data_IF_800557538816
#
_entry.id   IF_800557538816
#
_cell.length_a   1.000
_cell.length_b   1.000
_cell.length_c   1.000
_cell.angle_alpha   90.00
_cell.angle_beta   90.00
_cell.angle_gamma   90.00
#
_symmetry.space_group_name_H-M   'P 1'
#
loop_
_entity.id
_entity.type
_entity.pdbx_description
1 polymer ?
#
# COMPACT_ATOMS: atom_id res chain seq x y z
N UNK A 1 1.71 -22.42 0.62
CA UNK A 1 0.81 -21.29 1.52
C UNK A 1 -0.42 -20.93 1.80
N UNK A 2 -1.10 -21.25 2.33
CA UNK A 2 -2.63 -21.08 2.27
C UNK A 2 -3.17 -19.63 2.50
N UNK A 3 -4.29 -19.72 2.74
CA UNK A 3 -5.16 -18.30 3.20
C UNK A 3 -4.61 -17.53 4.11
N UNK A 4 -3.96 -18.67 5.35
CA UNK A 4 -4.06 -18.44 6.64
C UNK A 4 -2.53 -17.75 6.97
N UNK A 5 -1.86 -17.62 6.10
CA UNK A 5 -0.66 -17.69 6.48
C UNK A 5 0.04 -16.29 6.46
N UNK A 6 -1.01 -15.55 5.91
CA UNK A 6 -0.65 -13.94 5.94
C UNK A 6 -1.85 -13.34 6.54
N UNK A 7 -1.69 -11.57 7.46
CA UNK A 7 -2.33 -11.11 7.97
C UNK A 7 -2.85 -10.75 6.69
N UNK A 8 -4.58 -10.22 7.13
CA UNK A 8 -5.76 -9.88 6.42
C UNK A 8 -5.34 -8.50 5.45
N UNK A 9 -4.41 -7.74 6.33
CA UNK A 9 -3.95 -7.01 4.94
C UNK A 9 -3.52 -6.74 3.92
N UNK A 10 -1.98 -7.89 4.24
CA UNK A 10 -1.10 -8.13 3.13
C UNK A 10 -2.00 -8.91 2.13
N UNK A 11 -2.96 -10.11 2.58
CA UNK A 11 -4.13 -10.58 1.51
C UNK A 11 -4.90 -10.22 0.91
N UNK A 12 -5.82 -9.22 1.49
CA UNK A 12 -6.53 -8.52 0.71
C UNK A 12 -5.95 -7.35 -0.14
N UNK A 13 -4.91 -6.73 0.06
CA UNK A 13 -4.06 -5.57 -0.96
C UNK A 13 -2.84 -5.85 -1.47
N UNK A 14 -2.19 -6.64 -1.57
CA UNK A 14 -1.27 -7.95 -2.03
C UNK A 14 -1.70 -7.52 -3.60
N UNK A 15 -1.15 -7.20 -4.61
CA UNK A 15 -1.23 -7.25 -6.41
C UNK A 15 -0.58 -7.91 -6.86
N UNK A 16 -1.02 -8.96 -7.93
CA UNK A 16 -0.35 -9.56 -8.51
C UNK A 16 -0.23 -9.15 -10.19
N UNK A 17 0.77 -8.47 -10.62
CA UNK A 17 0.95 -7.68 -11.88
C UNK A 17 1.58 -9.15 -12.97
N UNK A 18 1.28 -10.09 -13.77
CA UNK A 18 0.91 -11.45 -14.21
C UNK A 18 1.96 -11.11 -15.24
N UNK A 19 2.18 -9.88 -15.98
CA UNK A 19 3.02 -10.20 -17.45
C UNK A 19 4.35 -9.42 -17.04
N UNK A 20 4.42 -8.29 -15.87
CA UNK A 20 5.81 -7.90 -15.39
C UNK A 20 6.18 -9.10 -13.99
N UNK A 21 5.57 -10.20 -13.76
CA UNK A 21 5.91 -11.19 -13.22
C UNK A 21 6.17 -10.17 -11.59
N UNK A 22 5.70 -9.65 -11.03
CA UNK A 22 5.43 -8.89 -9.89
C UNK A 22 4.40 -9.16 -9.13
N UNK A 23 4.73 -9.90 -7.59
CA UNK A 23 3.48 -9.36 -6.47
C UNK A 23 4.28 -8.37 -5.93
N UNK A 24 3.25 -7.23 -5.82
CA UNK A 24 3.89 -6.04 -4.42
C UNK A 24 2.46 -5.81 -3.33
N UNK A 25 3.18 -5.57 -1.95
CA UNK A 25 2.78 -5.65 -1.23
C UNK A 25 2.46 -4.07 -0.94
N UNK A 26 1.06 -3.47 -0.74
CA UNK A 26 1.19 -1.83 -0.49
C UNK A 26 1.31 -1.03 0.65
N UNK A 27 2.29 -0.39 1.20
CA UNK A 27 2.04 0.05 2.50
C UNK A 27 1.76 1.38 1.93
N UNK A 28 0.70 1.60 3.53
CA UNK A 28 -0.01 2.89 2.88
C UNK A 28 0.91 4.34 3.34
N UNK A 29 1.03 4.97 2.61
CA UNK A 29 1.37 6.82 2.43
C UNK A 29 2.88 6.44 2.17
N UNK A 30 3.51 5.71 1.37
CA UNK A 30 4.66 4.92 1.02
C UNK A 30 4.60 5.02 -0.59
N UNK A 31 4.03 5.85 -1.36
CA UNK A 31 3.44 5.98 -2.54
C UNK A 31 3.25 5.03 -3.30
N UNK A 32 1.73 4.09 -2.57
CA UNK A 32 2.04 2.87 -3.66
C UNK A 32 0.65 3.54 -4.21
N UNK A 33 -0.28 4.34 -4.39
CA UNK A 33 -1.23 5.00 -5.50
C UNK A 33 -0.22 5.01 -6.81
N UNK A 34 1.11 5.61 -7.02
CA UNK A 34 2.08 5.36 -7.84
C UNK A 34 2.46 4.40 -8.29
N UNK A 35 2.55 3.44 -7.30
CA UNK A 35 3.55 2.26 -7.95
C UNK A 35 2.23 1.15 -8.46
N UNK A 36 1.03 1.32 -7.85
CA UNK A 36 -0.24 0.88 -8.10
C UNK A 36 -0.51 1.25 -9.73
N UNK A 37 -0.38 2.81 -10.15
CA UNK A 37 -0.63 2.71 -11.58
C UNK A 37 0.54 2.64 -12.43
N UNK A 38 1.30 2.68 -11.98
CA UNK A 38 3.07 2.05 -12.74
C UNK A 38 2.28 0.91 -13.06
N UNK A 39 2.00 -0.25 -12.38
CA UNK A 39 2.03 -1.43 -12.55
C UNK A 39 0.70 -1.74 -13.55
N UNK A 40 -0.24 -1.19 -13.00
CA UNK A 40 -1.64 -1.62 -13.69
C UNK A 40 -1.59 -0.63 -15.20
N UNK A 41 -0.57 -0.34 -15.44
CA UNK A 41 -0.41 0.59 -17.18
C UNK A 41 0.69 -0.47 -17.64
N UNK A 42 1.38 -0.96 -16.89
CA UNK A 42 2.51 -1.71 -17.52
C UNK A 42 1.82 -3.28 -17.69
N UNK A 43 0.71 -3.79 -17.18
CA UNK A 43 -0.53 -4.81 -17.06
C UNK A 43 -0.95 -4.57 -18.25
N UNK A 44 -1.28 -3.47 -18.68
CA UNK A 44 -2.21 -3.27 -19.65
C UNK A 44 -3.87 -3.53 -18.64
N UNK A 45 -4.04 -2.92 -17.45
CA UNK A 45 -5.36 -3.85 -16.87
C UNK A 45 -6.24 -2.89 -16.21
N UNK A 46 -5.28 -1.58 -16.78
CA UNK A 46 -6.58 -0.28 -16.12
C UNK A 46 -7.54 -0.27 -17.03
N UNK A 47 -8.38 -0.24 -16.19
CA UNK A 47 -10.27 -0.02 -16.48
C UNK A 47 -10.78 1.00 -16.58
N UNK A 48 -11.41 0.86 -17.64
CA UNK A 48 -12.92 2.21 -17.52
C UNK A 48 -13.88 2.49 -16.53
N UNK A 49 -13.89 1.43 -15.85
CA UNK A 49 -14.75 1.06 -14.56
C UNK A 49 -15.11 2.14 -13.73
N UNK A 50 -16.14 2.63 -13.56
CA UNK A 50 -16.52 3.45 -12.27
C UNK A 50 -15.95 3.13 -11.17
N UNK A 51 -14.94 3.36 -10.37
CA UNK A 51 -14.93 3.26 -9.32
C UNK A 51 -15.85 3.48 -8.22
N UNK A 52 -16.27 2.21 -7.47
CA UNK A 52 -17.48 2.68 -5.76
C UNK A 52 -16.74 2.82 -4.77
N UNK A 53 -14.92 3.12 -4.64
CA UNK A 53 -14.08 3.29 -3.94
C UNK A 53 -14.87 4.76 -3.27
N UNK A 54 -14.73 5.04 -1.50
CA UNK A 54 -14.79 6.43 -1.38
C UNK A 54 -14.13 7.64 -1.07
N UNK A 55 -12.74 7.23 -1.94
CA UNK A 55 -11.85 7.90 -1.98
C UNK A 55 -12.18 9.14 -3.00
N UNK A 56 -11.87 10.79 -2.34
CA UNK A 56 -12.37 11.82 -2.81
C UNK A 56 -11.77 12.32 -4.05
N UNK A 57 -10.77 11.95 -4.45
CA UNK A 57 -9.67 12.03 -5.97
C UNK A 57 -9.47 10.64 -6.75
N UNK A 58 -9.75 11.01 -8.26
CA UNK A 58 -9.51 10.07 -9.37
C UNK A 58 -8.53 9.24 -9.14
N UNK A 59 -7.33 9.72 -8.57
CA UNK A 59 -6.12 9.25 -8.53
C UNK A 59 -5.86 8.12 -7.12
N UNK A 60 -6.75 8.29 -6.71
CA UNK A 60 -7.34 6.81 -5.27
C UNK A 60 -7.79 5.93 -5.67
N UNK A 61 -8.83 6.25 -6.55
CA UNK A 61 -9.34 5.14 -7.54
C UNK A 61 -8.67 3.55 -7.54
N UNK A 62 -7.18 4.00 -7.90
CA UNK A 62 -6.39 3.19 -8.10
C UNK A 62 -6.34 1.78 -7.00
N UNK A 63 -6.80 2.20 -5.62
CA UNK A 63 -7.13 1.29 -4.85
C UNK A 63 -7.91 0.30 -4.53
N UNK A 64 -9.06 0.50 -5.39
CA UNK A 64 -10.40 -0.29 -6.34
C UNK A 64 -9.63 -1.23 -6.80
N UNK A 65 -9.66 -3.12 -7.03
CA UNK A 65 -9.24 -4.28 -7.85
C UNK A 65 -10.20 -3.63 -9.07
N UNK A 66 -11.40 -3.20 -8.99
CA UNK A 66 -12.16 -3.17 -10.22
C UNK A 66 -11.53 -1.81 -11.58
N UNK A 67 -10.60 -0.83 -11.18
CA UNK A 67 -9.78 -0.10 -11.46
C UNK A 67 -8.72 -0.27 -11.87
N UNK A 68 -8.53 -0.92 -11.13
CA UNK A 68 -6.24 -1.61 -11.62
C UNK A 68 -6.64 -2.58 -12.38
N UNK A 69 -7.31 -3.86 -12.20
CA UNK A 69 -7.83 -4.62 -12.98
C UNK A 69 -6.43 -6.19 -12.93
N UNK A 70 -5.26 -5.54 -12.07
CA UNK A 70 -4.24 -6.64 -11.37
C UNK A 70 -4.57 -7.97 -10.78
N UNK A 71 -4.01 -9.23 -10.98
CA UNK A 71 -4.28 -9.71 -9.67
C UNK A 71 -4.75 -9.39 -8.02
N UNK A 72 -5.56 -9.59 -7.15
CA UNK A 72 -5.43 -9.38 -6.13
C UNK A 72 -5.04 -11.16 -5.23
N UNK A 73 -4.13 -10.46 -4.31
CA UNK A 73 -3.69 -11.95 -3.49
C UNK A 73 -4.47 -13.22 -3.02
N UNK A 74 -5.62 -11.99 -2.23
CA UNK A 74 -6.53 -13.42 -1.97
C UNK A 74 -7.95 -13.32 -2.48
N UNK A 75 -7.52 -13.11 -4.02
CA UNK A 75 -9.20 -13.71 -4.83
C UNK A 75 -8.61 -14.76 -6.32
N UNK A 76 -6.83 -14.42 -6.33
CA UNK A 76 -6.02 -15.31 -7.46
C UNK A 76 -5.95 -17.00 -6.95
N UNK A 77 -6.04 -17.96 -7.83
CA UNK A 77 -5.94 -19.50 -7.53
C UNK A 77 -4.84 -19.82 -6.86
N UNK A 78 -4.88 -20.71 -6.39
CA UNK A 78 -3.75 -21.58 -4.83
C UNK A 78 -2.40 -21.77 -6.35
N UNK A 79 -2.73 -22.23 -7.01
CA UNK A 79 -1.18 -22.58 -7.99
C UNK A 79 -0.88 -20.96 -8.60
N UNK A 80 -1.69 -19.80 -8.90
CA UNK A 80 -1.01 -18.47 -9.17
C UNK A 80 -0.38 -18.04 -7.83
N UNK A 81 -0.95 -18.12 -6.45
CA UNK A 81 0.07 -17.72 -5.73
C UNK A 81 1.13 -18.34 -5.13
N UNK A 82 1.45 -20.31 -5.28
CA UNK A 82 2.22 -20.69 -5.30
C UNK A 82 3.49 -20.29 -6.10
N UNK A 83 2.77 -20.03 -7.89
CA UNK A 83 3.90 -19.33 -8.55
C UNK A 83 4.36 -17.83 -8.16
N UNK A 84 3.47 -17.33 -7.85
CA UNK A 84 4.17 -16.01 -7.24
C UNK A 84 5.29 -16.05 -6.43
N UNK A 85 4.87 -16.64 -5.53
CA UNK A 85 5.68 -17.08 -3.99
C UNK A 85 7.05 -17.29 -4.35
N UNK A 86 7.28 -18.94 -5.13
CA UNK A 86 8.19 -20.08 -5.72
C UNK A 86 9.29 -19.20 -6.65
N UNK A 87 8.47 -19.33 -7.67
CA UNK A 87 9.05 -18.96 -8.62
C UNK A 87 10.23 -17.96 -8.75
N UNK A 88 11.44 -18.15 -9.61
CA UNK A 88 13.20 -17.41 -9.39
C UNK A 88 12.24 -16.15 -10.47
N UNK A 89 11.31 -16.23 -11.30
CA UNK A 89 11.18 -14.95 -12.45
C UNK A 89 9.92 -14.31 -11.85
N UNK A 90 9.79 -14.20 -10.58
CA UNK A 90 8.83 -13.26 -10.49
C UNK A 90 10.10 -12.35 -9.24
N UNK A 91 9.71 -11.22 -8.91
CA UNK A 91 10.12 -9.97 -8.06
C UNK A 91 8.88 -10.19 -7.18
N UNK A 92 9.30 -9.91 -6.15
CA UNK A 92 7.80 -9.79 -4.59
C UNK A 92 8.56 -8.48 -4.14
N UNK A 93 8.14 -7.84 -4.22
CA UNK A 93 8.43 -6.50 -3.30
C UNK A 93 7.32 -5.62 -2.05
N UNK A 94 7.85 -4.77 -1.50
CA UNK A 94 7.28 -3.68 -0.67
C UNK A 94 7.93 -2.75 -0.58
N UNK A 95 7.54 -1.27 -0.34
CA UNK A 95 8.16 -0.56 0.12
C UNK A 95 7.67 0.08 1.86
N UNK A 96 8.93 0.43 2.37
CA UNK A 96 8.64 1.52 3.30
C UNK A 96 9.30 2.67 3.70
N UNK A 97 9.38 3.47 4.63
CA UNK A 97 9.65 4.91 5.06
C UNK A 97 9.84 4.91 6.53
N UNK A 98 10.55 5.68 6.48
CA UNK A 98 10.60 6.50 8.17
C UNK A 98 9.33 5.97 9.08
N UNK A 99 8.99 5.66 9.97
CA UNK A 99 7.86 5.39 10.54
C UNK A 99 7.52 6.56 10.95
N UNK A 100 8.43 7.92 11.67
CA UNK A 100 8.08 9.20 11.78
C UNK A 100 6.88 10.17 10.43
N UNK A 101 7.91 9.86 9.45
CA UNK A 101 7.10 10.69 8.58
C UNK A 101 6.32 10.38 7.79
N UNK A 102 6.24 8.47 8.18
CA UNK A 102 4.70 7.88 7.65
C UNK A 102 3.40 8.31 8.58
N UNK A 103 3.85 8.61 10.20
CA UNK A 103 3.02 8.66 10.92
C UNK A 103 2.48 10.33 11.06
N UNK A 104 3.48 11.31 10.77
CA UNK A 104 3.12 12.50 10.35
C UNK A 104 2.19 12.72 9.03
N UNK A 105 2.76 11.94 7.85
CA UNK A 105 1.69 12.18 6.63
C UNK A 105 0.44 11.31 6.72
N UNK A 106 -0.12 10.64 7.50
CA UNK A 106 -1.42 9.48 8.19
C UNK A 106 -1.73 10.30 9.01
N UNK A 107 -1.08 11.16 9.62
CA UNK A 107 -1.94 12.08 10.51
C UNK A 107 -2.80 13.48 9.75
N UNK A 108 -1.68 13.97 9.06
CA UNK A 108 -2.61 15.04 8.24
C UNK A 108 -3.23 14.57 7.10
N UNK A 109 -3.43 13.40 6.63
CA UNK A 109 -4.12 13.21 5.79
C UNK A 109 -5.72 12.31 6.38
N UNK A 110 -5.48 11.74 7.35
CA UNK A 110 -6.70 10.85 8.18
C UNK A 110 -6.97 11.80 8.89
N UNK A 111 -7.12 12.57 9.71
CA UNK A 111 -7.09 14.01 10.53
C UNK A 111 -7.20 14.91 10.40
N UNK A 112 -6.59 15.59 9.20
CA UNK A 112 -6.29 17.23 9.58
C UNK A 112 -6.88 17.35 7.95
N UNK A 113 -6.90 16.50 7.15
CA UNK A 113 -7.76 16.68 6.19
C UNK A 113 -9.31 15.90 6.25
N UNK A 114 -9.41 15.12 7.16
CA UNK A 114 -10.68 14.30 7.26
C UNK A 114 -11.22 13.58 6.06
N UNK A 115 -9.43 12.93 5.45
CA UNK A 115 -9.87 11.89 4.44
C UNK A 115 -10.62 10.57 5.27
N UNK A 116 -11.44 9.87 4.73
CA UNK A 116 -11.99 8.52 5.21
C UNK A 116 -11.16 7.89 6.08
N UNK A 117 -11.70 7.20 7.52
CA UNK A 117 -10.76 6.38 7.95
C UNK A 117 -11.71 5.58 9.45
N UNK A 118 -11.38 4.42 10.07
CA UNK A 118 -12.45 3.93 10.64
C UNK A 118 -12.52 4.86 12.10
N UNK A 119 -11.59 6.24 11.99
CA UNK A 119 -11.62 7.11 12.73
C UNK A 119 -11.96 8.60 13.13
N UNK A 120 -11.65 8.80 11.33
CA UNK A 120 -12.15 9.92 10.65
C UNK A 120 -13.00 11.14 11.47
N UNK A 121 -13.92 11.10 11.73
CA UNK A 121 -15.03 12.25 12.19
C UNK A 121 -14.27 12.65 14.26
N UNK A 122 -14.26 11.96 14.63
CA UNK A 122 -14.20 11.87 16.18
C UNK A 122 -12.68 12.43 16.31
N UNK A 123 -11.65 11.61 15.69
CA UNK A 123 -10.02 12.38 15.59
C UNK A 123 -9.83 13.98 15.12
N UNK A 124 -10.65 13.83 13.79
CA UNK A 124 -10.60 15.28 13.24
C UNK A 124 -11.02 16.97 13.87
N UNK A 125 -12.12 16.28 15.22
CA UNK A 125 -12.66 16.88 16.00
C UNK A 125 -11.60 17.62 16.92
N UNK A 126 -10.83 16.19 17.27
CA UNK A 126 -9.70 16.49 18.36
C UNK A 126 -9.25 17.09 18.40
N UNK A 127 -8.11 16.40 17.17
CA UNK A 127 -7.00 17.02 16.78
C UNK A 127 -6.62 17.28 15.51
N UNK A 128 -7.56 17.82 14.68
CA UNK A 128 -7.23 18.49 13.57
C UNK A 128 -7.98 20.14 13.33
N UNK A 129 -8.57 20.56 14.72
CA UNK A 129 -9.11 21.87 14.67
C UNK A 129 -8.90 22.52 14.82
N UNK A 130 -7.51 22.57 15.77
CA UNK A 130 -6.64 23.52 16.71
C UNK A 130 -5.49 24.01 15.55
N UNK A 131 -5.46 24.91 15.22
CA UNK A 131 -4.80 25.99 14.74
C UNK A 131 -2.86 25.79 15.11
N UNK A 132 -2.75 25.05 16.33
CA UNK A 132 -1.20 24.99 16.35
C UNK A 132 -1.21 23.29 16.17
N UNK A 133 -0.57 22.90 14.88
CA UNK A 133 -0.83 21.69 14.72
C UNK A 133 0.53 21.09 15.38
N UNK A 134 1.55 21.44 16.07
CA UNK A 134 2.65 21.04 16.46
C UNK A 134 2.28 20.87 18.29
N UNK A 135 1.34 21.40 18.83
CA UNK A 135 0.09 20.96 20.13
C UNK A 135 -0.21 19.24 19.52
N UNK A 136 -0.93 19.84 18.28
CA UNK A 136 -2.34 18.78 18.25
C UNK A 136 -1.46 17.81 17.70
N UNK A 137 -0.36 17.62 16.99
CA UNK A 137 0.32 16.10 16.75
C UNK A 137 0.72 15.44 17.67
N UNK A 138 1.63 16.59 18.47
CA UNK A 138 2.31 15.79 20.01
C UNK A 138 0.81 15.18 21.02
N UNK A 139 -0.06 15.69 20.71
CA UNK A 139 -1.40 14.95 21.79
C UNK A 139 -1.66 13.74 20.54
N UNK A 140 -2.01 13.77 19.56
CA UNK A 140 -2.03 12.82 18.76
C UNK A 140 -0.97 11.33 19.08
N UNK A 141 -0.05 11.87 19.16
CA UNK A 141 0.97 11.01 18.89
C UNK A 141 1.22 10.14 20.57
N UNK A 142 0.69 11.29 21.48
CA UNK A 142 0.29 10.32 23.22
C UNK A 142 -1.08 9.31 23.09
N UNK A 143 -1.78 9.99 22.31
CA UNK A 143 -3.25 9.02 22.10
C UNK A 143 -2.98 7.66 21.38
N UNK A 144 -1.98 7.85 20.03
CA UNK A 144 -1.23 6.82 19.70
C UNK A 144 -0.84 5.47 19.95
N UNK A 145 0.15 6.02 21.07
CA UNK A 145 0.53 4.88 21.98
C UNK A 145 0.02 3.92 23.02
N UNK A 146 -1.42 4.58 23.40
CA UNK A 146 -2.70 4.68 24.45
C UNK A 146 -4.03 3.94 24.10
N UNK A 147 -4.07 3.55 22.44
CA UNK A 147 -5.36 3.27 21.77
C UNK A 147 -5.04 2.29 21.02
N UNK A 148 -5.85 1.36 21.65
CA UNK A 148 -5.64 0.02 20.22
C UNK A 148 -6.56 0.42 19.44
N UNK A 149 -7.32 0.78 19.18
CA UNK A 149 -8.60 1.26 18.49
C UNK A 149 -7.68 2.14 17.32
N UNK A 150 -6.83 3.03 17.26
CA UNK A 150 -5.82 4.01 16.48
C UNK A 150 -5.42 3.16 16.06
N UNK A 151 -4.43 2.29 16.66
CA UNK A 151 -3.63 0.65 16.15
C UNK A 151 -4.03 0.10 15.16
N UNK A 152 -5.67 -0.38 15.44
CA UNK A 152 -6.14 -0.91 13.74
C UNK A 152 -6.71 -0.43 13.12
N UNK A 153 -6.12 0.81 12.64
CA UNK A 153 -6.23 1.54 11.56
C UNK A 153 -4.58 1.38 10.75
N UNK A 154 -4.78 0.86 9.61
CA UNK A 154 -3.88 0.27 8.93
C UNK A 154 -2.68 1.66 8.44
N UNK A 155 -3.00 2.75 8.57
CA UNK A 155 -2.61 4.23 8.48
C UNK A 155 -1.52 3.70 9.22
N UNK A 156 -1.63 3.73 10.71
CA UNK A 156 -1.24 4.27 11.88
C UNK A 156 -0.49 2.92 12.24
N UNK A 157 -0.59 1.28 11.97
CA UNK A 157 -0.25 0.00 12.49
C UNK A 157 1.04 0.21 11.94
N UNK A 158 2.21 -0.56 12.46
CA UNK A 158 3.15 -0.63 12.33
C UNK A 158 3.81 -1.08 10.77
N UNK A 159 4.97 -0.89 10.18
CA UNK A 159 4.77 -1.35 8.79
C UNK A 159 5.13 -2.67 9.02
N UNK A 160 6.12 -3.03 9.33
CA UNK A 160 6.55 -4.97 9.82
C UNK A 160 5.35 -5.90 9.30
N UNK A 161 4.17 -5.15 10.16
CA UNK A 161 3.04 -6.34 10.69
C UNK A 161 2.37 -6.16 9.54
N UNK A 162 1.85 -5.34 8.64
CA UNK A 162 1.27 -4.98 7.60
C UNK A 162 2.06 -5.49 6.58
N UNK A 163 3.13 -5.57 6.07
CA UNK A 163 3.55 -6.20 5.38
C UNK A 163 4.29 -7.75 5.45
N UNK A 164 4.26 -8.37 6.59
CA UNK A 164 4.60 -9.62 7.41
C UNK A 164 5.61 -10.04 6.76
N UNK A 165 6.50 -9.12 7.17
CA UNK A 165 8.06 -8.80 6.88
C UNK A 165 8.75 -10.57 6.81
N UNK A 166 8.74 -11.17 8.12
CA UNK A 166 9.15 -12.12 8.73
C UNK A 166 8.58 -13.72 7.81
N UNK A 167 7.39 -13.07 7.06
CA UNK A 167 6.33 -14.75 6.29
C UNK A 167 6.76 -14.37 4.80
N UNK A 168 6.49 -13.09 4.38
CA UNK A 168 5.99 -12.64 3.26
C UNK A 168 7.75 -13.46 2.51
N UNK A 169 7.54 -13.75 0.92
CA UNK A 169 8.93 -14.53 0.33
C UNK A 169 9.37 -13.24 -0.60
N UNK A 170 9.71 -11.86 -0.17
CA UNK A 170 10.56 -10.42 -0.55
C UNK A 170 11.53 -11.56 -0.98
N UNK A 171 11.70 -10.62 -2.30
CA UNK A 171 12.99 -10.56 -3.12
C UNK A 171 13.71 -8.99 -3.10
N UNK A 172 12.77 -8.09 -2.64
CA UNK A 172 13.18 -6.71 -2.43
C UNK A 172 12.22 -6.37 -1.28
N UNK A 173 13.29 -5.36 0.02
CA UNK A 173 12.55 -4.51 0.43
C UNK A 173 12.69 -3.17 0.60
N UNK A 174 12.25 -2.54 -0.31
CA UNK A 174 12.87 -1.14 -0.39
C UNK A 174 12.39 -0.20 1.24
N UNK A 175 13.55 0.78 1.16
CA UNK A 175 13.34 2.49 1.46
C UNK A 175 12.47 3.42 0.57
N UNK A 176 11.83 3.94 0.32
CA UNK A 176 10.90 5.08 -0.71
C UNK A 176 12.04 5.78 -1.11
N UNK A 177 13.22 6.10 -0.58
CA UNK A 177 14.23 6.85 -1.36
C UNK A 177 14.55 6.22 -2.28
N UNK A 178 14.66 4.65 -2.55
CA UNK A 178 15.46 3.93 -3.14
C UNK A 178 14.26 3.48 -4.64
N UNK A 179 13.04 3.99 -4.28
CA UNK A 179 11.89 3.51 -4.95
C UNK A 179 12.14 4.01 -6.61
N UNK A 180 12.51 5.43 -6.88
CA UNK A 180 12.25 6.02 -8.01
C UNK A 180 13.68 4.69 -9.13
N UNK A 181 14.69 4.21 -8.64
CA UNK A 181 15.86 3.77 -9.28
C UNK A 181 15.24 2.03 -9.21
N UNK A 182 14.74 1.49 -8.17
CA UNK A 182 14.28 0.13 -7.90
C UNK A 182 12.74 0.60 -9.30
N UNK A 183 11.98 1.54 -9.64
CA UNK A 183 10.91 1.56 -10.72
C UNK A 183 11.84 1.02 -11.69
N UNK A 184 13.32 2.30 -12.06
CA UNK A 184 14.27 1.80 -13.14
C UNK A 184 14.29 0.62 -13.24
N UNK A 185 15.04 0.34 -12.25
CA UNK A 185 15.31 -1.60 -12.48
C UNK A 185 14.25 -2.68 -13.33
N UNK A 186 13.23 -2.12 -12.80
CA UNK A 186 11.74 -3.33 -12.94
C UNK A 186 11.79 -2.84 -14.04
N UNK A 187 11.72 -1.39 -14.70
CA UNK A 187 11.72 -1.36 -16.08
C UNK A 187 12.71 -2.65 -17.00
N UNK A 188 13.90 -2.58 -17.12
CA UNK A 188 15.07 -3.18 -16.96
C UNK A 188 15.41 -4.34 -16.98
N UNK A 189 14.50 -4.79 -16.17
CA UNK A 189 14.44 -6.24 -16.05
C UNK A 189 13.58 -7.55 -15.93
N UNK A 190 12.64 -6.99 -16.47
CA UNK A 190 11.86 -7.99 -17.12
C UNK A 190 12.08 -8.49 -18.53
N UNK A 191 11.11 -9.44 -18.70
CA UNK A 191 11.00 -10.80 -19.72
C UNK A 191 10.36 -9.37 -21.21
N UNK A 192 10.05 -8.09 -20.64
CA UNK A 192 9.52 -7.44 -21.53
C UNK A 192 10.00 -5.99 -20.81
N UNK A 193 10.73 -5.04 -21.54
CA UNK A 193 11.76 -4.16 -21.35
C UNK A 193 11.35 -2.58 -21.38
N UNK A 194 10.24 -2.44 -21.85
CA UNK A 194 9.46 -1.15 -22.31
C UNK A 194 8.70 -0.39 -21.25
N UNK A 195 7.84 -0.81 -20.43
CA UNK A 195 6.28 -0.79 -20.09
C UNK A 195 5.83 -0.03 -19.13
N UNK A 196 6.76 -0.32 -17.84
CA UNK A 196 6.74 1.08 -16.82
C UNK A 196 6.21 2.05 -17.41
N UNK A 197 5.52 3.45 -17.52
CA UNK A 197 5.72 4.94 -17.59
C UNK A 197 5.29 4.95 -16.03
N UNK A 198 6.18 6.16 -16.02
CA UNK A 198 5.91 7.15 -14.28
C UNK A 198 5.18 8.50 -15.09
#
# INVERSE_FOLDING_TARGET
MSSQDFGEFAYWNAVLARRAKVLFVPTPKVACTTIKWALASAELTLSSAISVSPEPTTDLTIHDPSVHGMGVLGLVSEDERQEAFTSPDWIRFCVTRSPYERIVSAWLNRVVFGMPSLLSPAMGEQFGSDRDYGTAFRRFVRRLSDDPVVLADTHFSAQGDLLEIDTMPYTHVLDLAGLNDFLVFLRSSGPHRERIVL
#
